data_IF_246317592168
#
_entry.id   IF_246317592168
#
_cell.length_a   1.000
_cell.length_b   1.000
_cell.length_c   1.000
_cell.angle_alpha   90.00
_cell.angle_beta   90.00
_cell.angle_gamma   90.00
#
_symmetry.space_group_name_H-M   'P 1'
#
loop_
_entity.id
_entity.type
_entity.pdbx_description
1 polymer ?
#
# COMPACT_ATOMS: atom_id res chain seq x y z
N UNK A 1 -8.96 -7.02 20.68
CA UNK A 1 -9.66 -5.39 20.16
C UNK A 1 -9.00 -4.70 19.40
N UNK A 2 -8.45 -5.43 17.85
CA UNK A 2 -7.52 -4.57 17.18
C UNK A 2 -8.00 -4.69 15.93
N UNK A 3 -8.95 -5.36 15.27
CA UNK A 3 -9.50 -4.89 13.69
C UNK A 3 -10.25 -3.86 13.65
N UNK A 4 -10.21 -2.81 14.89
CA UNK A 4 -10.25 -1.54 14.77
C UNK A 4 -9.40 -0.86 14.12
N UNK A 5 -8.00 -0.79 13.86
CA UNK A 5 -6.84 -0.19 13.77
C UNK A 5 -6.92 0.18 12.13
N UNK A 6 -6.78 -1.57 11.59
CA UNK A 6 -6.65 -1.84 10.41
C UNK A 6 -8.04 -1.27 9.88
N UNK A 7 -9.20 -1.34 10.30
CA UNK A 7 -10.54 -0.85 9.34
C UNK A 7 -10.70 0.58 10.00
N UNK A 8 -9.87 1.48 10.77
CA UNK A 8 -9.97 3.00 10.53
C UNK A 8 -8.52 3.24 9.80
N UNK A 9 -7.69 2.62 9.31
CA UNK A 9 -6.83 3.02 8.32
C UNK A 9 -7.20 2.85 7.16
N UNK A 10 -7.72 1.51 6.57
CA UNK A 10 -8.61 1.52 5.50
C UNK A 10 -9.38 2.54 5.11
N UNK A 11 -10.22 3.09 6.27
CA UNK A 11 -11.30 3.90 5.73
C UNK A 11 -10.77 5.19 5.95
N UNK A 12 -9.79 5.58 5.97
CA UNK A 12 -8.81 6.60 5.71
C UNK A 12 -8.18 6.82 4.33
N UNK A 13 -7.41 5.61 4.21
CA UNK A 13 -7.18 5.65 2.51
C UNK A 13 -8.61 5.38 1.54
N UNK A 14 -9.75 4.93 2.02
CA UNK A 14 -10.42 4.99 1.03
C UNK A 14 -11.34 6.62 0.85
N UNK A 15 -11.37 6.97 1.92
CA UNK A 15 -11.31 8.44 1.78
C UNK A 15 -10.96 9.21 1.30
N UNK A 16 -9.28 8.84 1.41
CA UNK A 16 -8.19 9.71 0.47
C UNK A 16 -8.42 9.24 -0.74
N UNK A 17 -8.58 8.06 -1.07
CA UNK A 17 -8.68 7.84 -2.52
C UNK A 17 -9.95 8.64 -3.46
N UNK A 18 -10.98 8.72 -2.69
CA UNK A 18 -12.11 9.16 -2.96
C UNK A 18 -11.71 11.00 -3.30
N UNK A 19 -11.28 11.63 -2.47
CA UNK A 19 -10.26 12.87 -3.22
C UNK A 19 -9.48 12.68 -4.33
N UNK A 20 -8.27 11.47 -4.56
CA UNK A 20 -7.65 11.77 -4.96
C UNK A 20 -8.47 11.25 -6.32
N UNK A 21 -9.41 10.71 -6.57
CA UNK A 21 -10.43 10.52 -7.57
C UNK A 21 -10.60 11.71 -8.50
N UNK A 22 -11.51 12.81 -7.22
CA UNK A 22 -11.99 13.92 -7.80
C UNK A 22 -10.76 14.68 -8.21
N UNK A 23 -9.90 14.84 -7.80
CA UNK A 23 -8.51 15.36 -8.34
C UNK A 23 -7.92 14.85 -9.10
N UNK A 24 -8.57 14.15 -9.98
CA UNK A 24 -7.92 13.65 -10.85
C UNK A 24 -6.65 13.26 -10.96
N UNK A 25 -6.11 12.72 -9.66
CA UNK A 25 -4.85 12.24 -9.46
C UNK A 25 -4.30 10.47 -9.54
N UNK A 26 -4.03 10.44 -11.14
CA UNK A 26 -4.02 9.06 -11.52
C UNK A 26 -3.03 7.72 -11.05
N UNK A 27 -2.30 8.55 -10.59
CA UNK A 27 -1.08 8.25 -9.50
C UNK A 27 -1.43 8.29 -7.98
N UNK A 28 -1.51 8.86 -7.33
CA UNK A 28 -2.23 8.48 -6.34
C UNK A 28 -3.50 7.62 -6.32
N UNK A 29 -4.52 7.77 -7.18
CA UNK A 29 -5.66 6.59 -7.04
C UNK A 29 -4.87 5.21 -7.38
N UNK A 30 -3.85 4.86 -7.92
CA UNK A 30 -3.08 3.36 -8.44
C UNK A 30 -2.41 3.46 -6.85
N UNK A 31 -1.85 4.03 -6.35
CA UNK A 31 -1.02 4.42 -5.26
C UNK A 31 -1.98 3.45 -3.79
N UNK A 32 -3.06 4.63 -3.38
CA UNK A 32 -4.44 3.99 -2.58
C UNK A 32 -4.62 2.62 -2.94
N UNK A 33 -5.04 2.63 -4.10
CA UNK A 33 -5.89 1.38 -4.39
C UNK A 33 -4.27 -0.28 -4.06
N UNK A 34 -3.18 0.19 -4.80
CA UNK A 34 -2.45 -0.71 -4.14
C UNK A 34 -2.05 -0.99 -2.63
N UNK A 35 -2.21 -0.17 -2.05
CA UNK A 35 -2.00 -0.27 -0.20
C UNK A 35 -2.94 -0.60 0.31
N UNK A 36 -4.40 -0.30 -0.31
CA UNK A 36 -5.53 -0.92 0.15
C UNK A 36 -5.58 -2.75 -0.04
N UNK A 37 -5.21 -2.91 -0.95
CA UNK A 37 -4.84 -4.70 -1.73
C UNK A 37 -4.04 -5.27 -0.42
N UNK A 38 -3.02 -4.35 -0.53
CA UNK A 38 -1.72 -5.09 0.37
C UNK A 38 -2.11 -5.15 1.95
N UNK A 39 -2.84 -4.38 2.24
CA UNK A 39 -3.49 -4.47 3.71
C UNK A 39 -4.49 -5.83 3.41
N UNK A 40 -5.67 -6.05 2.88
CA UNK A 40 -6.34 -6.45 2.48
C UNK A 40 -5.55 -7.86 2.24
N UNK A 41 -4.56 -8.62 1.66
CA UNK A 41 -4.13 -9.70 1.38
C UNK A 41 -3.13 -9.96 2.57
N UNK A 42 -2.53 -9.01 3.56
CA UNK A 42 -1.70 -8.92 4.69
C UNK A 42 -2.51 -9.66 5.62
N UNK A 43 -3.94 -9.07 5.57
CA UNK A 43 -5.03 -9.94 6.89
C UNK A 43 -5.27 -11.22 6.10
N UNK A 44 -5.48 -11.39 4.84
CA UNK A 44 -5.78 -12.66 4.22
C UNK A 44 -4.42 -13.98 4.62
N UNK A 45 -3.31 -13.70 4.07
CA UNK A 45 -2.01 -14.70 3.96
C UNK A 45 -1.66 -15.04 5.64
N UNK A 46 -2.16 -14.66 6.73
CA UNK A 46 -1.92 -15.17 7.88
C UNK A 46 -2.13 -16.86 8.17
N UNK A 47 -1.86 -17.91 6.53
CA UNK A 47 -1.56 -18.72 6.62
C UNK A 47 -0.41 -19.78 5.98
N UNK A 48 0.82 -19.24 6.30
CA UNK A 48 1.97 -20.35 5.77
C UNK A 48 2.51 -19.55 4.91
N UNK A 49 4.02 -19.09 4.78
CA UNK A 49 4.88 -19.31 3.89
C UNK A 49 4.82 -18.78 1.99
N UNK A 50 4.58 -17.68 1.07
CA UNK A 50 5.99 -17.72 0.47
C UNK A 50 5.86 -16.39 -0.26
N UNK A 51 7.21 -15.47 -0.07
CA UNK A 51 8.28 -15.08 -0.92
C UNK A 51 7.19 -15.43 -2.32
N UNK A 52 6.77 -14.22 -2.57
CA UNK A 52 6.35 -13.76 -4.22
C UNK A 52 6.31 -12.59 -4.72
N UNK A 53 7.64 -11.98 -5.11
CA UNK A 53 7.71 -11.26 -6.33
C UNK A 53 6.28 -10.42 -7.01
N UNK A 54 6.07 -9.26 -6.99
CA UNK A 54 4.66 -8.37 -6.60
C UNK A 54 4.35 -8.55 -8.74
N UNK A 55 3.48 -9.67 -8.90
CA UNK A 55 3.56 -9.60 -9.89
C UNK A 55 1.50 -9.29 -10.56
N UNK A 56 1.43 -8.18 -10.93
CA UNK A 56 0.29 -7.10 -11.59
C UNK A 56 -0.81 -8.25 -12.15
N UNK A 57 -1.37 -9.03 -10.64
CA UNK A 57 -2.36 -9.42 -11.30
C UNK A 57 -3.56 -8.74 -11.83
N UNK A 58 -4.40 -8.70 -12.79
CA UNK A 58 -5.61 -7.91 -13.65
C UNK A 58 -6.91 -8.66 -12.42
N UNK A 59 -7.34 -7.51 -12.12
CA UNK A 59 -8.24 -8.06 -11.08
C UNK A 59 -9.91 -8.12 -11.60
N UNK A 60 -10.27 -9.61 -11.13
CA UNK A 60 -11.62 -9.60 -11.76
C UNK A 60 -12.39 -11.13 -10.92
N UNK A 61 -12.62 -11.19 -9.81
CA UNK A 61 -13.32 -12.29 -8.95
C UNK A 61 -13.97 -11.86 -7.44
N UNK A 62 -15.18 -12.32 -7.30
CA UNK A 62 -15.63 -11.56 -6.10
C UNK A 62 -16.06 -12.73 -5.21
N UNK A 63 -14.55 -13.06 -4.42
CA UNK A 63 -14.85 -13.99 -3.21
C UNK A 63 -13.57 -14.45 -2.36
N UNK A 64 -13.19 -13.78 -1.06
CA UNK A 64 -13.59 -15.04 0.24
C UNK A 64 -13.48 -13.97 1.07
N UNK A 65 -14.41 -14.03 2.08
CA UNK A 65 -14.46 -13.12 3.25
C UNK A 65 -13.39 -14.45 4.01
N UNK A 66 -12.26 -14.15 4.18
CA UNK A 66 -11.19 -15.42 5.20
C UNK A 66 -11.22 -14.45 6.61
N UNK A 67 -10.95 -15.12 7.69
CA UNK A 67 -10.94 -14.61 9.06
C UNK A 67 -9.47 -14.16 9.00
N UNK A 68 -9.86 -12.62 9.72
CA UNK A 68 -9.29 -11.14 9.96
C UNK A 68 -8.72 -11.38 10.70
N UNK A 69 -7.46 -11.74 10.76
CA UNK A 69 -6.48 -11.34 12.04
C UNK A 69 -5.83 -9.90 12.21
N UNK A 70 -6.14 -9.18 13.62
CA UNK A 70 -5.98 -7.75 13.07
C UNK A 70 -4.69 -7.33 13.46
N UNK A 71 -4.36 -6.63 12.78
CA UNK A 71 -2.99 -5.77 12.07
C UNK A 71 -3.52 -4.14 13.34
N UNK A 72 -2.31 -4.51 14.16
CA UNK A 72 -1.89 -3.35 15.22
C UNK A 72 -1.34 -2.74 14.24
N UNK A 73 -1.19 -0.95 15.02
CA UNK A 73 -1.04 -0.10 14.39
C UNK A 73 0.45 -0.37 14.12
N UNK A 74 1.39 -0.25 15.04
CA UNK A 74 2.56 -0.91 14.98
C UNK A 74 2.73 -1.98 13.61
N UNK A 75 2.26 -3.03 13.56
CA UNK A 75 2.41 -3.92 11.95
C UNK A 75 1.49 -3.02 11.05
N UNK A 76 0.85 -1.98 10.79
CA UNK A 76 0.59 -0.77 9.99
C UNK A 76 1.61 0.27 9.66
N UNK A 77 2.18 0.18 10.94
CA UNK A 77 3.66 1.26 10.21
C UNK A 77 4.25 0.40 10.02
N UNK A 78 4.79 -0.46 10.24
CA UNK A 78 5.75 -1.18 9.91
C UNK A 78 5.90 -1.96 8.19
N UNK A 79 4.82 -2.07 7.80
CA UNK A 79 3.57 -2.46 6.62
C UNK A 79 3.74 -1.37 5.53
N UNK A 80 3.90 -0.06 6.01
CA UNK A 80 4.42 1.29 4.74
C UNK A 80 5.77 1.10 5.03
N UNK A 81 6.38 1.44 6.05
CA UNK A 81 8.07 1.63 6.12
C UNK A 81 9.05 0.15 5.16
N UNK A 82 8.24 -0.77 5.21
CA UNK A 82 8.87 -1.95 4.30
C UNK A 82 7.96 -1.70 2.31
N UNK A 83 6.94 -0.77 2.58
CA UNK A 83 6.85 -0.73 1.14
C UNK A 83 7.32 0.66 0.60
N UNK A 84 7.49 1.46 1.20
CA UNK A 84 8.44 3.00 1.32
C UNK A 84 10.12 2.05 0.54
N UNK A 85 10.68 1.05 1.69
CA UNK A 85 12.23 0.66 1.39
C UNK A 85 12.21 -0.27 0.12
N UNK A 86 10.99 -0.44 0.01
CA UNK A 86 10.84 -1.52 -1.46
C UNK A 86 10.92 -0.26 -2.84
N UNK A 87 10.33 0.15 -2.52
CA UNK A 87 10.59 1.56 -3.42
C UNK A 87 11.44 2.35 -3.86
N UNK A 88 11.98 2.54 -2.88
CA UNK A 88 13.20 3.32 -2.57
C UNK A 88 14.84 2.63 -3.57
N UNK A 89 14.56 1.03 -3.24
CA UNK A 89 15.32 0.08 -4.27
C UNK A 89 15.33 0.08 -4.99
N UNK A 90 13.82 0.05 -5.51
CA UNK A 90 13.25 0.23 -6.96
C UNK A 90 13.81 1.16 -7.94
N UNK A 91 13.41 2.40 -7.10
CA UNK A 91 14.00 3.81 -7.80
C UNK A 91 15.11 4.09 -7.99
N UNK A 92 16.02 3.05 -7.00
CA UNK A 92 17.71 3.08 -7.67
C UNK A 92 17.95 2.04 -8.53
N UNK A 93 17.13 1.52 -8.32
CA UNK A 93 17.71 0.51 -9.99
C UNK A 93 16.91 0.83 -11.24
N UNK A 94 16.30 1.77 -10.94
CA UNK A 94 15.33 2.18 -12.39
C UNK A 94 17.01 3.37 -12.41
N UNK A 95 16.93 4.51 -11.79
CA UNK A 95 17.96 5.32 -11.77
C UNK A 95 19.21 4.42 -12.57
N UNK A 96 20.04 3.52 -12.03
CA UNK A 96 20.71 3.20 -12.77
C UNK A 96 20.97 2.19 -14.20
N UNK A 97 19.49 2.40 -14.76
CA UNK A 97 19.10 1.96 -15.85
C UNK A 97 18.51 3.14 -16.74
N UNK A 98 19.14 3.91 -16.37
CA UNK A 98 18.52 5.43 -16.91
C UNK A 98 17.24 6.00 -17.22
N UNK A 99 16.37 5.05 -16.46
CA UNK A 99 14.71 5.31 -16.50
C UNK A 99 14.65 6.14 -15.44
N UNK A 100 14.62 7.60 -15.84
CA UNK A 100 14.89 7.90 -14.57
C UNK A 100 13.03 8.83 -14.24
N UNK A 101 12.22 8.66 -15.09
CA UNK A 101 10.83 9.31 -14.90
C UNK A 101 10.21 7.70 -14.59
N UNK A 102 10.34 6.91 -14.47
CA UNK A 102 9.59 5.56 -13.49
C UNK A 102 10.56 5.94 -12.24
N UNK A 103 11.72 6.07 -11.68
CA UNK A 103 12.57 6.65 -10.31
C UNK A 103 11.81 7.49 -9.87
N UNK A 104 11.72 8.64 -10.68
CA UNK A 104 10.43 10.13 -10.08
C UNK A 104 9.54 9.54 -9.29
N UNK A 105 8.78 8.79 -10.17
CA UNK A 105 6.99 8.55 -10.18
C UNK A 105 6.89 7.55 -8.65
N UNK A 106 8.22 6.62 -8.22
CA UNK A 106 8.43 6.20 -6.78
C UNK A 106 8.91 6.82 -5.99
N UNK A 107 9.61 7.88 -6.04
CA UNK A 107 9.98 8.88 -5.50
C UNK A 107 8.62 9.79 -5.40
N UNK A 108 7.37 10.13 -5.77
CA UNK A 108 6.23 10.77 -5.63
C UNK A 108 5.87 9.76 -4.27
N UNK A 109 5.33 8.63 -4.97
CA UNK A 109 4.67 7.39 -4.49
C UNK A 109 5.15 7.63 -2.75
N UNK A 110 6.83 7.18 -2.35
CA UNK A 110 6.91 7.12 -1.32
C UNK A 110 6.79 8.54 -0.12
N UNK A 111 6.56 10.33 -0.62
CA UNK A 111 5.99 11.10 -0.41
C UNK A 111 4.59 10.67 0.02
N UNK A 112 4.06 10.52 -0.64
CA UNK A 112 2.44 10.24 -0.51
C UNK A 112 2.19 9.00 0.95
N UNK A 113 3.04 8.43 0.89
CA UNK A 113 3.22 6.94 1.86
C UNK A 113 3.88 7.24 3.31
N UNK A 114 4.67 8.27 3.28
CA UNK A 114 5.20 9.25 4.07
C UNK A 114 3.83 9.91 5.10
N UNK A 115 2.87 10.40 4.09
CA UNK A 115 1.89 11.03 4.78
C UNK A 115 1.58 10.35 6.00
N UNK A 116 1.70 9.02 5.87
CA UNK A 116 0.52 7.68 6.70
C UNK A 116 1.38 7.67 8.00
N UNK A 117 2.78 7.50 8.10
CA UNK A 117 3.84 7.47 8.79
C UNK A 117 3.68 8.63 10.41
N UNK A 118 2.66 10.05 9.75
CA UNK A 118 2.73 10.78 10.73
C UNK A 118 1.38 10.18 11.20
N UNK A 119 1.64 10.24 12.94
CA UNK A 119 0.20 10.43 13.94
C UNK A 119 -0.86 11.32 13.14
N UNK A 120 -1.93 11.27 12.73
CA UNK A 120 -2.76 12.32 12.84
C UNK A 120 -2.96 12.72 14.11
N UNK A 121 -2.41 14.02 14.07
CA UNK A 121 -2.19 15.01 15.62
C UNK A 121 -3.91 15.16 16.07
#
# INVERSE_FOLDING_TARGET
>A
MTADAAQRFVARLKADLTVAMRSRNAAEVALLRQLIAAIDNAQAVAVGDRHATYVVHAFGDPAVEVPRRSLDDAALRRLIEDEIHARRDAAATYRQVGQDAQAQALVEAMTLLRRYLVPAC
#
